data_IF_705245601223
#
_entry.id   IF_705245601223
#
_cell.length_a   1.000
_cell.length_b   1.000
_cell.length_c   1.000
_cell.angle_alpha   90.00
_cell.angle_beta   90.00
_cell.angle_gamma   90.00
#
_symmetry.space_group_name_H-M   'P 1'
#
loop_
_entity.id
_entity.type
_entity.pdbx_description
1 polymer ?
#
# COMPACT_ATOMS: atom_id res chain seq x y z
N UNK A 1 -7.99 7.50 23.23
CA UNK A 1 -9.29 7.94 22.51
C UNK A 1 -8.89 9.08 21.03
N UNK A 2 -8.12 9.10 20.21
CA UNK A 2 -7.93 10.16 19.56
C UNK A 2 -9.22 10.70 18.70
N UNK A 3 -9.85 12.11 19.51
CA UNK A 3 -10.54 13.08 18.79
C UNK A 3 -10.07 13.14 17.12
N UNK A 4 -10.46 12.57 16.23
CA UNK A 4 -10.26 12.77 14.94
C UNK A 4 -11.30 14.44 15.22
N UNK A 5 -10.71 15.33 14.85
CA UNK A 5 -11.41 16.73 14.77
C UNK A 5 -12.67 16.18 13.96
N UNK A 6 -13.41 16.87 14.43
CA UNK A 6 -15.22 16.88 13.61
C UNK A 6 -14.89 17.34 11.97
N UNK A 7 -14.38 18.77 12.31
CA UNK A 7 -14.17 19.51 11.36
C UNK A 7 -13.38 18.42 9.81
N UNK A 8 -12.41 18.13 9.83
CA UNK A 8 -12.48 16.93 8.96
C UNK A 8 -12.87 15.90 8.41
N UNK A 9 -13.88 15.26 9.13
CA UNK A 9 -15.29 14.68 9.15
C UNK A 9 -16.41 15.48 7.84
N UNK A 10 -16.53 16.82 8.53
CA UNK A 10 -17.19 17.62 7.43
C UNK A 10 -16.76 17.54 5.84
N UNK A 11 -15.95 18.14 6.36
CA UNK A 11 -14.73 18.56 4.76
C UNK A 11 -15.05 17.38 3.92
N UNK A 12 -15.11 16.44 4.03
CA UNK A 12 -15.01 15.44 2.67
C UNK A 12 -16.34 14.55 2.68
N UNK A 13 -17.29 14.86 3.54
CA UNK A 13 -18.67 14.31 3.68
C UNK A 13 -19.54 15.39 2.37
N UNK A 14 -19.23 16.92 2.30
CA UNK A 14 -19.62 17.71 1.74
C UNK A 14 -18.87 17.36 -0.27
N UNK A 15 -17.57 16.71 -0.24
CA UNK A 15 -17.22 16.38 -1.53
C UNK A 15 -17.35 14.72 -1.76
N UNK A 16 -17.43 14.03 -1.30
CA UNK A 16 -17.55 12.42 -1.81
C UNK A 16 -18.94 12.27 -1.69
N UNK A 17 -19.24 11.21 -2.24
CA UNK A 17 -20.55 10.04 -2.46
C UNK A 17 -20.47 9.74 -0.94
N UNK A 18 -21.42 8.62 -0.50
CA UNK A 18 -21.49 7.52 0.75
C UNK A 18 -20.52 6.23 0.46
N UNK A 19 -20.89 6.10 -0.76
CA UNK A 19 -20.34 4.89 -1.76
C UNK A 19 -18.21 5.03 -1.68
N UNK A 20 -18.14 6.64 -1.75
CA UNK A 20 -16.93 6.93 -2.01
C UNK A 20 -16.16 7.18 -0.79
N UNK A 21 -16.63 7.40 0.16
CA UNK A 21 -16.69 7.43 1.74
C UNK A 21 -15.99 5.85 2.12
N UNK A 22 -16.90 5.32 2.17
CA UNK A 22 -16.74 3.76 2.48
C UNK A 22 -15.74 3.18 1.75
N UNK A 23 -15.43 3.62 0.48
CA UNK A 23 -14.60 2.64 -0.33
C UNK A 23 -12.94 3.60 0.18
N UNK A 24 -12.93 4.54 0.91
CA UNK A 24 -11.61 5.36 1.08
C UNK A 24 -11.54 4.72 2.76
N UNK A 25 -12.40 4.65 3.49
CA UNK A 25 -12.63 3.99 4.76
C UNK A 25 -11.77 2.29 4.84
N UNK A 26 -12.21 1.63 3.80
CA UNK A 26 -12.59 0.43 3.67
C UNK A 26 -10.99 -0.10 3.02
N UNK A 27 -10.42 0.49 2.16
CA UNK A 27 -8.76 0.44 1.72
C UNK A 27 -7.78 0.78 2.31
N UNK A 28 -7.97 1.85 3.29
CA UNK A 28 -7.00 2.35 4.25
C UNK A 28 -6.99 1.81 5.86
N UNK A 29 -7.86 0.75 6.21
CA UNK A 29 -7.68 -0.11 7.19
C UNK A 29 -6.50 -0.75 7.24
N UNK A 30 -6.18 -1.05 8.41
CA UNK A 30 -4.74 -1.79 9.13
C UNK A 30 -5.07 -3.07 9.13
N UNK A 31 -6.31 -2.91 9.99
CA UNK A 31 -7.33 -4.32 10.77
C UNK A 31 -8.46 -5.07 10.47
N UNK A 32 -9.14 -5.74 10.33
CA UNK A 32 -9.86 -6.57 9.85
C UNK A 32 -11.12 -5.47 10.85
N UNK A 33 -12.56 -5.28 9.89
CA UNK A 33 -13.44 -4.21 10.77
C UNK A 33 -14.55 -4.82 10.11
N UNK A 34 -15.74 -4.75 10.73
CA UNK A 34 -17.02 -5.13 10.70
C UNK A 34 -17.71 -3.89 9.75
N UNK A 35 -18.84 -4.58 9.09
CA UNK A 35 -19.78 -3.25 8.68
C UNK A 35 -19.87 -2.40 9.44
N UNK A 36 -20.82 -2.69 10.51
CA UNK A 36 -21.09 -1.24 11.41
C UNK A 36 -19.84 -0.20 11.51
N UNK A 37 -18.95 -0.90 11.85
CA UNK A 37 -18.02 -0.23 12.33
C UNK A 37 -17.64 0.93 11.04
N UNK A 38 -17.38 0.28 9.90
CA UNK A 38 -17.42 1.01 8.22
C UNK A 38 -18.45 1.94 8.47
N UNK A 39 -19.87 1.78 8.70
CA UNK A 39 -20.86 2.57 8.03
C UNK A 39 -20.52 3.69 9.14
N UNK A 40 -20.13 3.23 10.12
CA UNK A 40 -20.16 4.54 11.35
C UNK A 40 -19.17 5.66 10.93
N UNK A 41 -17.78 5.18 10.49
CA UNK A 41 -16.20 5.70 9.93
C UNK A 41 -17.06 6.57 8.33
N UNK A 42 -17.30 5.95 7.60
CA UNK A 42 -17.70 6.14 6.84
C UNK A 42 -19.21 7.46 6.68
N UNK A 43 -19.48 7.64 7.75
CA UNK A 43 -20.88 8.22 7.87
C UNK A 43 -22.42 7.69 7.12
N UNK A 44 -22.02 6.53 6.42
CA UNK A 44 -23.17 5.91 5.76
C UNK A 44 -24.02 4.93 6.30
N UNK A 45 -25.45 4.74 5.66
CA UNK A 45 -26.09 3.86 5.65
C UNK A 45 -25.95 2.05 5.59
N UNK A 46 -26.16 1.56 6.98
CA UNK A 46 -25.20 -0.08 6.72
C UNK A 46 -25.68 -0.97 5.93
N UNK A 47 -26.76 -0.56 4.77
CA UNK A 47 -27.43 -1.39 3.64
C UNK A 47 -26.23 -0.57 2.54
N UNK A 48 -25.93 0.39 2.90
CA UNK A 48 -25.02 0.69 1.72
C UNK A 48 -23.88 0.82 1.62
N UNK A 49 -23.11 0.33 2.81
CA UNK A 49 -22.17 -0.33 3.26
C UNK A 49 -22.03 -1.51 2.76
N UNK A 50 -22.82 -2.35 3.01
CA UNK A 50 -22.45 -3.95 2.56
C UNK A 50 -22.13 -4.09 1.87
N UNK A 51 -23.42 -3.72 1.02
CA UNK A 51 -23.70 -3.55 -0.90
C UNK A 51 -22.09 -3.16 -1.23
N UNK A 52 -21.70 -1.97 -1.06
CA UNK A 52 -20.21 -1.78 -1.04
C UNK A 52 -19.17 -2.63 -1.02
N UNK A 53 -19.33 -3.06 0.15
CA UNK A 53 -18.07 -4.16 1.06
C UNK A 53 -18.03 -5.53 -0.26
N UNK A 54 -19.45 -5.84 -0.50
CA UNK A 54 -19.59 -6.92 -1.46
C UNK A 54 -18.82 -6.48 -2.62
N UNK A 55 -19.23 -5.29 -3.06
CA UNK A 55 -18.86 -5.30 -4.16
C UNK A 55 -17.46 -5.04 -4.76
N UNK A 56 -16.63 -4.44 -3.58
CA UNK A 56 -15.35 -4.78 -3.41
C UNK A 56 -14.77 -6.05 -3.19
N UNK A 57 -15.43 -6.53 -2.74
CA UNK A 57 -14.79 -8.67 -2.31
C UNK A 57 -15.46 -9.07 -3.21
N UNK A 58 -15.91 -8.82 -4.66
CA UNK A 58 -16.37 -9.34 -6.16
C UNK A 58 -14.90 -9.15 -6.98
N UNK A 59 -14.91 -7.77 -6.55
CA UNK A 59 -13.60 -7.16 -7.11
C UNK A 59 -12.16 -7.57 -6.27
N UNK A 60 -12.34 -8.27 -5.82
CA UNK A 60 -10.76 -9.02 -4.66
C UNK A 60 -10.19 -7.78 -4.10
N UNK A 61 -10.61 -6.63 -3.92
CA UNK A 61 -10.12 -5.69 -3.25
C UNK A 61 -10.41 -5.71 -2.05
N UNK A 62 -11.16 -6.61 -1.58
CA UNK A 62 -11.12 -6.72 0.43
C UNK A 62 -11.27 -8.26 0.04
N UNK A 63 -11.26 -8.52 1.45
CA UNK A 63 -11.59 -10.28 1.51
C UNK A 63 -12.03 -10.15 3.49
N UNK A 64 -12.43 -11.09 3.31
CA UNK A 64 -13.74 -11.76 4.27
C UNK A 64 -12.35 -12.61 5.71
N UNK A 65 -12.65 -11.56 7.45
CA UNK A 65 -12.17 -12.36 8.05
C UNK A 65 -12.86 -13.03 8.89
N UNK A 66 -13.24 -14.61 9.15
CA UNK A 66 -14.16 -14.83 9.86
C UNK A 66 -13.57 -14.42 11.40
N UNK A 67 -14.78 -14.41 12.10
CA UNK A 67 -14.02 -13.88 13.56
C UNK A 67 -15.27 -14.13 14.50
N UNK A 68 -15.18 -15.34 14.98
CA UNK A 68 -16.44 -15.96 15.94
C UNK A 68 -17.64 -16.02 14.54
N UNK A 69 -18.98 -15.28 15.47
CA UNK A 69 -20.05 -14.93 14.27
C UNK A 69 -20.05 -13.81 13.97
N UNK A 70 -19.08 -12.86 13.92
CA UNK A 70 -18.91 -11.56 12.97
C UNK A 70 -17.92 -11.93 12.05
N UNK A 71 -18.24 -11.04 10.61
CA UNK A 71 -17.47 -11.36 9.54
C UNK A 71 -16.95 -10.31 9.54
N UNK A 72 -15.92 -10.49 9.22
CA UNK A 72 -15.25 -8.44 9.74
C UNK A 72 -14.34 -8.74 7.98
N UNK A 73 -14.11 -7.17 7.39
CA UNK A 73 -13.29 -7.12 6.17
C UNK A 73 -12.06 -6.61 6.46
N UNK A 74 -10.89 -6.61 5.17
CA UNK A 74 -10.20 -5.84 5.21
C UNK A 74 -9.43 -5.95 3.61
N UNK A 75 -8.09 -4.80 3.43
CA UNK A 75 -7.39 -5.09 2.00
C UNK A 75 -7.27 -6.47 1.66
N UNK A 76 -7.61 -6.30 0.45
CA UNK A 76 -6.90 -8.12 0.27
C UNK A 76 -5.31 -7.41 -0.61
N UNK A 77 -4.53 -7.44 0.79
CA UNK A 77 -3.01 -7.35 0.77
C UNK A 77 -1.74 -8.08 -0.30
N UNK A 78 -2.43 -8.84 -0.44
CA UNK A 78 -1.81 -9.88 -1.46
C UNK A 78 -2.28 -10.07 -2.58
N UNK A 79 -3.48 -9.32 -2.84
CA UNK A 79 -4.32 -9.20 -4.12
C UNK A 79 -3.63 -7.79 -4.65
N UNK A 80 -2.88 -6.26 -3.66
CA UNK A 80 -2.79 -5.33 -3.95
C UNK A 80 -1.39 -5.54 -4.38
N UNK A 81 -0.78 -6.33 -3.44
CA UNK A 81 1.02 -6.78 -3.93
C UNK A 81 1.01 -7.15 -5.27
N UNK A 82 0.48 -7.89 -6.04
CA UNK A 82 0.48 -8.58 -7.32
C UNK A 82 0.43 -7.92 -8.57
N UNK A 83 -0.90 -6.90 -7.92
CA UNK A 83 -1.25 -5.66 -8.55
C UNK A 83 -0.10 -5.13 -8.94
N UNK A 84 0.32 -4.33 -8.12
CA UNK A 84 1.40 -3.69 -7.75
C UNK A 84 3.03 -4.31 -8.64
N UNK A 85 3.30 -5.34 -8.95
CA UNK A 85 4.25 -6.21 -9.11
C UNK A 85 3.81 -5.94 -10.87
N UNK A 86 2.04 -6.62 -10.88
CA UNK A 86 2.18 -6.29 -12.66
C UNK A 86 1.84 -5.18 -13.52
N UNK A 87 1.92 -3.84 -12.83
CA UNK A 87 1.73 -2.62 -13.04
C UNK A 87 3.34 -1.91 -12.91
N UNK A 88 4.24 -2.47 -11.84
CA UNK A 88 6.12 -2.52 -12.13
C UNK A 88 6.45 -3.04 -13.94
N UNK A 89 5.98 -4.31 -14.05
CA UNK A 89 6.06 -5.22 -14.62
C UNK A 89 6.01 -4.35 -16.13
N UNK A 90 4.65 -4.19 -16.21
CA UNK A 90 3.80 -3.56 -17.75
C UNK A 90 3.72 -2.29 -18.04
N UNK A 91 4.42 -1.13 -16.79
CA UNK A 91 4.57 0.09 -17.20
C UNK A 91 6.20 0.31 -17.07
N UNK A 92 7.44 -0.25 -16.86
CA UNK A 92 8.98 -0.75 -16.82
C UNK A 92 9.54 -1.46 -17.48
N UNK A 93 10.35 -1.69 -18.22
CA UNK A 93 11.24 -2.49 -19.04
C UNK A 93 11.99 -2.80 -17.80
N UNK A 94 12.72 -4.15 -18.24
CA UNK A 94 13.14 -4.51 -16.84
C UNK A 94 14.90 -4.15 -16.90
N UNK A 95 15.21 -3.22 -18.09
CA UNK A 95 16.79 -2.13 -17.39
C UNK A 95 16.30 -0.87 -16.36
N UNK A 96 14.61 -0.43 -16.58
CA UNK A 96 14.62 0.79 -15.77
C UNK A 96 14.31 0.30 -14.17
N UNK A 97 13.63 -0.94 -14.00
CA UNK A 97 13.64 -1.80 -12.57
C UNK A 97 15.01 -2.13 -12.03
N UNK A 98 16.03 -2.60 -13.28
CA UNK A 98 17.16 -2.62 -12.47
C UNK A 98 18.54 -1.59 -12.28
N UNK A 99 17.81 -0.56 -12.47
CA UNK A 99 18.56 1.13 -12.32
C UNK A 99 17.94 1.67 -11.59
N UNK A 100 16.24 1.66 -11.05
CA UNK A 100 16.35 2.22 -10.18
C UNK A 100 16.58 1.25 -9.24
N UNK A 101 16.99 -0.27 -8.89
CA UNK A 101 17.26 -0.46 -7.73
C UNK A 101 18.50 -0.56 -7.55
N UNK A 102 18.94 0.00 -8.41
CA UNK A 102 20.77 0.44 -7.87
C UNK A 102 20.48 1.69 -7.55
N UNK A 103 19.74 2.77 -7.89
CA UNK A 103 19.41 4.05 -7.50
C UNK A 103 19.36 4.13 -5.71
N UNK A 104 17.67 3.51 -5.34
CA UNK A 104 17.53 3.22 -4.28
C UNK A 104 18.58 3.04 -3.21
N UNK A 105 19.67 1.23 -3.77
CA UNK A 105 20.99 0.63 -2.98
C UNK A 105 21.69 2.03 -2.97
N UNK A 106 21.95 2.41 -3.59
CA UNK A 106 22.92 3.47 -3.42
C UNK A 106 22.59 5.05 -2.48
N UNK A 107 20.96 5.51 -2.12
CA UNK A 107 20.69 6.25 -1.45
C UNK A 107 20.50 5.69 -0.07
N UNK A 108 20.12 4.04 -0.16
CA UNK A 108 20.36 3.79 1.22
C UNK A 108 21.81 3.61 2.20
N UNK A 109 22.85 3.25 0.89
CA UNK A 109 24.24 3.42 1.37
C UNK A 109 24.34 4.87 1.72
N UNK A 110 23.74 5.48 1.20
CA UNK A 110 24.59 7.09 1.54
C UNK A 110 23.56 7.48 2.94
N UNK A 111 23.11 7.00 3.23
CA UNK A 111 22.07 7.29 4.64
C UNK A 111 22.76 6.59 5.66
N UNK A 112 23.22 5.17 5.51
CA UNK A 112 24.36 4.15 6.06
C UNK A 112 25.47 5.06 6.44
N UNK A 113 25.71 5.48 5.23
CA UNK A 113 27.19 6.11 5.96
C UNK A 113 27.08 7.60 6.31
N UNK A 114 26.09 8.41 6.16
CA UNK A 114 25.79 9.89 6.61
C UNK A 114 25.45 9.36 8.55
N UNK A 115 24.96 8.32 8.41
CA UNK A 115 24.41 8.32 10.56
C UNK A 115 25.27 6.96 10.77
N UNK A 116 26.41 6.37 10.63
CA UNK A 116 27.30 5.29 11.03
C UNK A 116 25.84 4.31 11.75
N UNK A 117 25.16 4.28 10.60
CA UNK A 117 23.78 2.93 11.35
C UNK A 117 23.68 1.95 9.87
N UNK A 118 23.51 1.00 10.18
CA UNK A 118 23.17 -0.47 9.32
C UNK A 118 22.01 -0.50 8.83
N UNK A 119 20.80 0.37 9.93
CA UNK A 119 19.58 -0.42 9.71
C UNK A 119 18.29 1.32 9.74
N UNK A 120 17.72 1.48 9.25
CA UNK A 120 16.53 2.47 9.50
C UNK A 120 16.08 2.27 10.90
N UNK A 121 16.07 1.03 11.40
CA UNK A 121 15.79 0.93 13.01
C UNK A 121 16.57 1.48 14.03
N UNK A 122 18.29 1.51 13.48
CA UNK A 122 19.02 2.23 14.20
C UNK A 122 19.25 3.34 14.65
N UNK A 123 19.16 3.91 13.53
CA UNK A 123 18.63 5.47 13.06
C UNK A 123 17.49 5.79 13.99
N UNK A 124 16.22 4.92 14.11
CA UNK A 124 15.23 5.40 15.05
C UNK A 124 15.80 5.10 16.08
N UNK A 125 16.73 4.41 16.77
CA UNK A 125 16.95 4.50 18.17
C UNK A 125 17.76 5.70 18.54
N UNK A 126 18.67 5.81 17.69
CA UNK A 126 19.77 7.26 17.91
C UNK A 126 18.56 8.33 18.42
N UNK A 127 17.09 8.63 17.83
CA UNK A 127 16.75 9.54 18.36
C UNK A 127 16.35 9.78 19.93
N UNK A 128 16.22 8.36 20.63
CA UNK A 128 16.46 8.85 22.29
C UNK A 128 17.36 9.09 22.82
N UNK A 129 18.94 9.65 21.97
CA UNK A 129 20.13 9.88 22.73
C UNK A 129 20.09 11.22 23.51
N UNK A 130 19.07 12.46 23.14
CA UNK A 130 18.91 13.35 24.29
C UNK A 130 19.89 14.59 23.85
N UNK A 131 20.58 14.20 23.09
CA UNK A 131 21.69 15.33 22.02
C UNK A 131 21.37 16.00 21.31
N UNK A 132 20.09 15.70 20.42
CA UNK A 132 19.49 16.43 19.14
C UNK A 132 18.89 17.52 19.60
N UNK A 133 18.92 18.90 18.60
CA UNK A 133 18.10 19.37 18.39
C UNK A 133 16.84 19.15 17.95
N UNK A 134 15.68 19.77 18.17
CA UNK A 134 14.53 19.85 17.23
C UNK A 134 14.82 19.67 15.66
N UNK A 135 15.57 20.08 15.20
CA UNK A 135 15.29 20.61 13.76
C UNK A 135 16.30 19.02 13.35
N UNK A 136 17.52 18.56 14.29
CA UNK A 136 17.43 17.18 13.66
C UNK A 136 17.24 16.03 13.88
N UNK A 137 16.25 16.15 15.28
CA UNK A 137 14.90 14.92 14.79
C UNK A 137 14.08 14.98 14.26
N UNK A 138 13.37 15.81 13.51
CA UNK A 138 12.92 16.20 12.52
C UNK A 138 13.65 15.80 11.37
N UNK A 139 14.91 15.63 10.97
CA UNK A 139 15.14 15.78 9.62
C UNK A 139 15.88 14.45 9.42
N UNK A 140 16.11 13.67 10.92
CA UNK A 140 16.49 11.95 11.15
C UNK A 140 14.53 11.42 11.07
N UNK A 141 13.74 11.78 11.35
CA UNK A 141 12.65 11.28 11.09
C UNK A 141 11.94 11.03 9.56
N UNK A 142 12.23 12.55 9.20
CA UNK A 142 12.16 12.25 7.69
C UNK A 142 13.28 11.72 6.46
N UNK A 143 14.02 11.09 6.80
CA UNK A 143 14.94 10.16 6.63
C UNK A 143 14.48 8.74 7.31
N UNK A 144 14.07 8.42 7.84
CA UNK A 144 13.81 7.31 8.02
C UNK A 144 12.33 7.03 7.67
N UNK A 145 11.60 7.97 7.19
CA UNK A 145 10.53 7.52 6.45
C UNK A 145 11.03 7.17 5.01
N UNK A 146 11.85 7.68 4.53
CA UNK A 146 12.10 7.83 3.33
C UNK A 146 13.86 6.28 3.10
N UNK A 147 13.97 6.12 4.06
CA UNK A 147 14.26 4.87 3.72
C UNK A 147 13.60 3.53 4.41
N UNK A 148 12.29 4.05 5.01
CA UNK A 148 11.29 2.78 5.02
C UNK A 148 10.61 2.71 3.56
N UNK A 149 10.40 3.51 3.03
CA UNK A 149 9.57 3.40 1.47
C UNK A 149 10.85 3.14 0.44
N UNK A 150 12.39 3.51 0.61
CA UNK A 150 12.88 2.93 -0.47
C UNK A 150 13.17 1.22 -0.29
N UNK A 151 13.45 0.44 1.08
CA UNK A 151 12.80 -0.35 1.31
C UNK A 151 11.97 -1.44 0.70
N UNK A 152 10.68 -0.81 0.77
CA UNK A 152 9.43 -1.42 0.23
C UNK A 152 9.60 -1.59 -1.05
N UNK A 153 10.16 -0.69 -1.82
CA UNK A 153 10.09 -0.27 -3.32
C UNK A 153 11.18 -1.18 -3.82
N UNK A 154 12.24 -0.98 -2.74
CA UNK A 154 13.28 -2.46 -3.26
C UNK A 154 12.78 -3.73 -2.97
N UNK A 155 11.93 -3.86 -2.19
CA UNK A 155 11.24 -5.44 -1.73
C UNK A 155 10.74 -5.81 -3.75
N UNK A 156 9.60 -4.72 -3.86
CA UNK A 156 8.34 -4.70 -4.67
C UNK A 156 9.32 -5.14 -5.83
N UNK A 157 10.13 -3.82 -6.17
CA UNK A 157 11.37 -4.23 -7.50
C UNK A 157 11.74 -5.72 -7.52
N UNK A 158 12.47 -6.14 -6.74
CA UNK A 158 13.15 -7.48 -6.76
C UNK A 158 12.17 -8.47 -7.37
N UNK A 159 10.78 -8.64 -6.67
CA UNK A 159 9.84 -9.86 -6.82
C UNK A 159 9.21 -9.36 -8.47
N UNK A 160 9.13 -8.03 -8.82
CA UNK A 160 8.92 -7.70 -10.27
C UNK A 160 9.95 -8.24 -11.60
N UNK A 161 11.71 -7.98 -10.72
CA UNK A 161 12.40 -8.24 -11.79
C UNK A 161 12.64 -10.10 -11.54
N UNK A 162 12.10 -10.37 -10.64
CA UNK A 162 11.83 -12.16 -10.44
C UNK A 162 10.75 -12.62 -11.38
N UNK A 163 9.48 -12.10 -11.31
CA UNK A 163 8.22 -12.66 -11.95
C UNK A 163 8.50 -12.24 -13.48
N UNK A 164 9.46 -11.12 -13.92
CA UNK A 164 8.95 -10.41 -15.29
C UNK A 164 9.40 -11.39 -16.59
N UNK A 165 9.91 -12.36 -16.61
CA UNK A 165 10.15 -13.30 -17.22
C UNK A 165 8.97 -14.12 -17.71
N UNK A 166 8.08 -14.70 -16.51
CA UNK A 166 6.87 -15.46 -16.60
C UNK A 166 5.68 -14.53 -16.82
N UNK A 167 5.49 -13.46 -16.56
CA UNK A 167 4.53 -12.59 -17.01
C UNK A 167 4.24 -12.06 -18.63
N UNK A 168 5.81 -12.10 -19.04
CA UNK A 168 6.11 -11.54 -20.56
C UNK A 168 5.59 -13.03 -21.11
N UNK A 169 6.17 -14.16 -20.53
CA UNK A 169 5.34 -15.43 -21.65
C UNK A 169 4.09 -15.79 -21.52
N UNK A 170 2.80 -15.63 -20.34
CA UNK A 170 1.90 -15.59 -20.04
C UNK A 170 0.95 -15.08 -20.84
N UNK A 171 1.28 -13.13 -20.80
CA UNK A 171 1.06 -12.22 -22.07
C UNK A 171 0.94 -12.73 -23.61
N UNK A 172 2.25 -13.18 -23.60
CA UNK A 172 2.71 -13.85 -25.31
C UNK A 172 1.91 -14.63 -25.79
N UNK A 173 1.08 -16.00 -24.45
CA UNK A 173 0.24 -16.79 -24.73
C UNK A 173 -1.28 -16.56 -25.07
N UNK A 174 -1.38 -15.55 -24.46
CA UNK A 174 -2.93 -15.29 -24.50
C UNK A 174 -3.36 -14.39 -25.90
N UNK A 175 -1.77 -13.33 -26.38
CA UNK A 175 -2.22 -12.94 -27.22
C UNK A 175 -2.27 -14.06 -28.60
N UNK A 176 -1.41 -15.00 -28.73
CA UNK A 176 -1.24 -16.18 -29.54
C UNK A 176 -2.71 -16.88 -29.25
N UNK A 177 -3.71 -16.95 -28.09
CA UNK A 177 -5.12 -17.63 -28.03
C UNK A 177 -5.66 -16.36 -28.75
N UNK A 178 -6.32 -15.28 -28.91
CA UNK A 178 -6.77 -14.55 -28.90
C UNK A 178 -6.48 -14.06 -30.99
N UNK A 179 -5.26 -14.45 -31.49
CA UNK A 179 -4.86 -14.50 -32.80
C UNK A 179 -5.42 -15.51 -33.19
N UNK A 180 -5.71 -16.49 -32.81
CA UNK A 180 -6.22 -17.72 -33.46
C UNK A 180 -7.68 -17.90 -33.11
N UNK A 181 -7.85 -17.35 -32.21
CA UNK A 181 -9.95 -17.15 -32.48
C UNK A 181 -10.42 -16.47 -33.38
N UNK A 182 -9.46 -15.49 -34.33
CA UNK A 182 -9.97 -14.38 -34.65
C UNK A 182 -9.54 -14.64 -36.37
N UNK A 183 -9.09 -15.28 -36.50
CA UNK A 183 -8.31 -16.07 -37.71
C UNK A 183 -9.38 -17.18 -38.20
#
# INVERSE_FOLDING_TARGET
>A
MSEFSQDGVQSWTESMSARERIRSVAETLREPRSVNWISEQADAAWSTTNEELQALLEQGQLRRVEAGETTLYQPDYTQLLFEEIRTLIEESSREELRSELAAITKEIEGWQATYDVETWEDLEQSLADGTLTSDELRERRDVIAFWRENEEDRRLIKHALELYSDVESAREQMTAVADRATS
#
